data_IF_655208476440
#
_entry.id   IF_655208476440
#
_cell.length_a   1.000
_cell.length_b   1.000
_cell.length_c   1.000
_cell.angle_alpha   90.00
_cell.angle_beta   90.00
_cell.angle_gamma   90.00
#
_symmetry.space_group_name_H-M   'P 1'
#
loop_
_entity.id
_entity.type
_entity.pdbx_description
1 polymer ?
#
# COMPACT_ATOMS: atom_id res chain seq x y z
N UNK A 1 -22.19 4.75 0.20
CA UNK A 1 -21.57 4.07 -1.15
C UNK A 1 -20.67 3.52 -0.51
N UNK A 2 -20.36 2.24 -1.40
CA UNK A 2 -19.28 0.96 -1.01
C UNK A 2 -18.35 0.95 -1.71
N UNK A 3 -16.83 0.86 -1.24
CA UNK A 3 -15.60 0.40 -1.98
C UNK A 3 -14.59 -1.12 -1.79
N UNK A 4 -15.01 -1.61 -2.83
CA UNK A 4 -13.74 -2.66 -2.80
C UNK A 4 -12.33 -2.48 -2.27
N UNK A 5 -11.70 -2.66 -1.71
CA UNK A 5 -10.53 -2.05 -1.16
C UNK A 5 -9.54 -3.76 -1.80
N UNK A 6 -8.17 -3.75 -2.39
CA UNK A 6 -7.32 -4.70 -2.75
C UNK A 6 -6.02 -4.44 -2.53
N UNK A 7 -5.12 -4.88 -1.89
CA UNK A 7 -4.27 -5.30 -1.47
C UNK A 7 -3.33 -6.51 -1.64
N UNK A 8 -2.48 -6.66 -2.96
CA UNK A 8 -1.64 -7.56 -2.88
C UNK A 8 -0.06 -6.95 -3.17
N UNK A 9 0.42 -5.84 -2.56
CA UNK A 9 1.34 -5.19 -3.50
C UNK A 9 2.60 -5.71 -2.44
N UNK A 10 2.04 -6.50 -1.28
CA UNK A 10 3.82 -7.06 -0.55
C UNK A 10 3.40 -8.92 -0.17
N UNK A 11 4.34 -9.06 0.74
CA UNK A 11 3.69 -10.09 0.92
C UNK A 11 2.22 -10.86 1.67
N UNK A 12 1.92 -9.43 1.97
CA UNK A 12 0.28 -9.53 2.50
C UNK A 12 -0.56 -9.58 1.46
N UNK A 13 -1.75 -10.30 1.74
CA UNK A 13 -2.87 -10.27 0.55
C UNK A 13 -4.20 -9.48 1.67
N UNK A 14 -4.77 -8.28 1.09
CA UNK A 14 -5.09 -7.85 2.13
C UNK A 14 -7.16 -7.50 1.38
N UNK A 15 -7.78 -7.89 1.50
CA UNK A 15 -9.16 -7.49 0.64
C UNK A 15 -10.36 -6.67 2.03
N UNK A 16 -11.35 -5.72 1.74
CA UNK A 16 -12.02 -4.91 2.51
C UNK A 16 -13.27 -4.47 1.64
N UNK A 17 -14.50 -4.21 2.52
CA UNK A 17 -15.79 -3.62 2.09
C UNK A 17 -15.60 -2.36 3.04
N UNK A 18 -15.63 -0.92 2.53
CA UNK A 18 -15.63 0.30 3.13
C UNK A 18 -16.88 1.05 2.51
N UNK A 19 -17.39 1.29 3.67
CA UNK A 19 -18.47 2.21 3.58
C UNK A 19 -17.90 4.14 3.57
N UNK A 20 -19.00 4.76 3.88
CA UNK A 20 -18.56 6.06 4.31
C UNK A 20 -18.40 6.63 5.92
N UNK A 21 -19.30 5.12 6.58
CA UNK A 21 -19.15 5.48 7.82
C UNK A 21 -18.39 3.99 8.31
N UNK A 22 -18.01 3.20 7.85
CA UNK A 22 -17.54 2.29 8.35
C UNK A 22 -17.07 1.14 7.58
N UNK A 23 -15.74 0.44 7.92
CA UNK A 23 -15.09 -0.98 7.81
C UNK A 23 -16.61 -2.33 8.02
N UNK A 24 -16.81 -2.10 6.76
CA UNK A 24 -17.63 -3.43 6.69
C UNK A 24 -17.29 -4.72 6.93
N UNK A 25 -16.20 -5.20 6.31
CA UNK A 25 -15.41 -6.33 6.12
C UNK A 25 -14.00 -6.17 5.65
N UNK A 26 -13.24 -7.25 6.43
CA UNK A 26 -11.62 -6.90 6.35
C UNK A 26 -11.59 -8.64 6.44
N UNK A 27 -10.65 -8.75 5.32
CA UNK A 27 -10.08 -10.39 5.33
C UNK A 27 -8.22 -10.25 4.85
N UNK A 28 -7.69 -10.43 5.78
CA UNK A 28 -6.17 -10.29 5.53
C UNK A 28 -5.50 -11.76 6.05
N UNK A 29 -4.44 -11.82 5.24
CA UNK A 29 -3.81 -13.09 5.07
C UNK A 29 -2.33 -12.36 5.34
N UNK A 30 -1.86 -13.02 6.28
CA UNK A 30 -0.34 -12.70 6.56
C UNK A 30 0.80 -13.83 6.58
N UNK A 31 0.69 -14.73 4.96
CA UNK A 31 1.50 -16.00 5.11
C UNK A 31 1.57 -16.11 3.79
N UNK A 32 2.80 -16.94 3.41
CA UNK A 32 3.88 -16.97 2.38
C UNK A 32 2.55 -17.92 1.29
N UNK A 33 1.67 -17.55 0.81
CA UNK A 33 0.66 -17.96 -0.51
C UNK A 33 0.98 -16.91 -1.67
N UNK A 34 0.24 -18.02 -3.12
CA UNK A 34 0.15 -17.33 -3.93
C UNK A 34 -0.85 -16.45 -4.34
N UNK A 35 -0.55 -15.12 -4.48
CA UNK A 35 -2.11 -14.10 -4.87
C UNK A 35 -2.85 -14.40 -5.26
N UNK A 36 -2.52 -15.20 -6.30
CA UNK A 36 -3.06 -15.69 -7.48
C UNK A 36 -3.91 -16.40 -7.42
N UNK A 37 -3.92 -17.44 -6.71
CA UNK A 37 -4.90 -18.61 -5.80
C UNK A 37 -5.92 -18.14 -4.79
N UNK A 38 -5.48 -17.08 -3.83
CA UNK A 38 -6.14 -16.98 -2.16
C UNK A 38 -6.79 -15.45 -2.88
N UNK A 39 -6.51 -14.32 -3.38
CA UNK A 39 -7.19 -13.02 -3.64
C UNK A 39 -8.61 -12.81 -4.16
N UNK A 40 -9.11 -13.60 -5.42
CA UNK A 40 -10.64 -14.26 -5.45
C UNK A 40 -11.11 -14.38 -4.70
N UNK A 41 -10.60 -15.73 -3.38
CA UNK A 41 -11.03 -16.45 -3.01
C UNK A 41 -11.59 -16.08 -1.97
N UNK A 42 -10.67 -15.02 -1.60
CA UNK A 42 -11.02 -13.97 -0.33
C UNK A 42 -12.00 -13.16 -0.53
N UNK A 43 -12.29 -12.21 -1.76
CA UNK A 43 -13.37 -11.62 -1.93
C UNK A 43 -14.34 -12.03 -2.30
N UNK A 44 -15.04 -13.45 -2.61
CA UNK A 44 -15.56 -14.41 -2.40
C UNK A 44 -15.84 -14.65 -1.44
N UNK A 45 -15.45 -15.42 -0.28
CA UNK A 45 -15.31 -15.81 1.34
C UNK A 45 -15.84 -14.41 2.00
N UNK A 46 -15.67 -13.42 1.59
CA UNK A 46 -15.61 -11.93 2.31
C UNK A 46 -17.30 -11.31 1.79
N UNK A 47 -17.19 -11.34 0.94
CA UNK A 47 -18.95 -11.15 -0.22
C UNK A 47 -19.90 -12.16 0.69
N UNK A 48 -19.72 -13.20 0.36
CA UNK A 48 -20.16 -13.83 0.73
C UNK A 48 -20.92 -14.24 2.41
N UNK A 49 -20.05 -14.13 3.40
CA UNK A 49 -20.31 -13.96 4.97
C UNK A 49 -21.06 -12.75 5.46
N UNK A 50 -20.93 -11.62 4.12
CA UNK A 50 -21.75 -10.67 4.52
C UNK A 50 -23.11 -10.47 4.11
N UNK A 51 -23.44 -11.35 2.93
CA UNK A 51 -24.82 -11.54 2.28
C UNK A 51 -24.72 -10.72 1.30
N UNK A 52 -23.56 -9.77 0.69
CA UNK A 52 -23.53 -8.88 -0.10
C UNK A 52 -23.77 -9.10 -1.26
N UNK A 53 -24.76 -8.57 -2.24
CA UNK A 53 -24.22 -9.07 -3.57
C UNK A 53 -23.05 -7.71 -4.47
N UNK A 54 -22.27 -8.29 -4.61
CA UNK A 54 -20.67 -7.67 -5.40
C UNK A 54 -21.01 -6.42 -6.87
N UNK A 55 -22.18 -6.52 -7.15
CA UNK A 55 -23.18 -5.29 -7.69
C UNK A 55 -23.32 -4.10 -7.16
N UNK A 56 -23.32 -4.29 -5.27
CA UNK A 56 -23.55 -2.96 -4.72
C UNK A 56 -22.28 -2.30 -4.31
N UNK A 57 -21.48 -2.54 -4.60
CA UNK A 57 -19.88 -1.70 -4.87
C UNK A 57 -19.91 -0.80 -5.79
N UNK A 58 -19.55 0.27 -5.49
CA UNK A 58 -19.46 1.65 -6.47
C UNK A 58 -17.92 1.96 -7.24
N UNK A 59 -16.98 1.18 -6.08
CA UNK A 59 -15.94 1.43 -7.36
C UNK A 59 -14.87 0.15 -6.05
N UNK A 60 -13.60 0.28 -7.22
CA UNK A 60 -12.54 -0.71 -6.56
C UNK A 60 -11.48 0.28 -5.96
N UNK A 61 -10.88 0.06 -5.08
CA UNK A 61 -9.75 0.68 -4.56
C UNK A 61 -8.69 -0.45 -4.78
N UNK A 62 -7.49 -0.53 -5.35
CA UNK A 62 -6.37 -1.28 -5.66
C UNK A 62 -4.92 -0.43 -5.10
N UNK A 63 -4.16 -0.72 -4.48
CA UNK A 63 -3.04 -0.44 -4.19
C UNK A 63 -1.98 -0.34 -5.59
N UNK A 64 -1.59 0.48 -5.92
CA UNK A 64 -1.25 0.46 -7.46
C UNK A 64 0.47 0.40 -7.13
N UNK A 65 0.67 0.14 -6.42
CA UNK A 65 2.21 0.43 -6.39
C UNK A 65 2.93 1.66 -5.33
N UNK A 66 4.59 0.95 -4.96
CA UNK A 66 5.29 0.44 -4.81
C UNK A 66 4.90 -0.69 -4.60
N UNK A 67 5.83 -1.77 -4.86
CA UNK A 67 5.46 -2.96 -4.22
C UNK A 67 6.37 -4.45 -5.01
N UNK A 68 5.71 -5.84 -4.42
CA UNK A 68 6.28 -6.56 -5.24
C UNK A 68 5.71 -6.61 -6.80
N UNK A 69 5.90 -6.94 -7.68
CA UNK A 69 6.53 -6.59 -9.29
C UNK A 69 4.98 -8.10 -9.85
N UNK A 70 5.27 -9.05 -8.72
CA UNK A 70 3.64 -10.34 -9.39
C UNK A 70 3.13 -9.39 -8.52
N UNK A 71 2.82 -9.03 -7.50
CA UNK A 71 1.64 -8.94 -6.21
C UNK A 71 0.55 -7.91 -7.12
N UNK A 72 1.37 -6.38 -7.68
CA UNK A 72 1.04 -5.54 -8.37
C UNK A 72 0.13 -6.00 -9.05
N UNK A 73 0.60 -6.82 -10.35
CA UNK A 73 0.22 -7.23 -11.67
C UNK A 73 -0.66 -8.42 -11.14
N UNK A 74 -0.95 -9.42 -10.29
CA UNK A 74 -2.39 -10.29 -9.98
C UNK A 74 -3.34 -8.99 -9.42
N UNK A 75 -3.02 -8.03 -8.08
CA UNK A 75 -4.11 -7.13 -7.44
C UNK A 75 -4.82 -6.19 -8.96
N UNK A 76 -3.48 -5.36 -9.90
CA UNK A 76 -4.39 -5.15 -10.89
C UNK A 76 -4.95 -5.70 -11.73
N UNK A 77 -4.78 -7.16 -12.11
CA UNK A 77 -5.74 -7.86 -13.27
C UNK A 77 -6.68 -8.19 -12.62
N UNK A 78 -6.91 -8.21 -10.99
CA UNK A 78 -8.14 -8.84 -10.27
C UNK A 78 -9.01 -7.84 -10.07
N UNK A 79 -8.55 -6.55 -10.41
CA UNK A 79 -9.02 -5.31 -10.36
C UNK A 79 -9.90 -4.91 -11.41
N UNK A 80 -9.24 -4.88 -12.29
CA UNK A 80 -9.19 -4.15 -14.04
C UNK A 80 -10.22 -5.65 -13.85
N UNK A 81 -10.52 -6.71 -14.43
CA UNK A 81 -11.18 -7.74 -14.05
C UNK A 81 -12.50 -7.72 -13.83
N UNK A 82 -12.42 -7.36 -12.25
CA UNK A 82 -13.90 -6.94 -11.61
C UNK A 82 -14.92 -5.91 -11.66
N UNK A 83 -13.51 -4.62 -12.48
CA UNK A 83 -14.04 -3.53 -12.80
C UNK A 83 -14.88 -3.61 -13.88
N UNK A 84 -14.51 -3.92 -15.05
CA UNK A 84 -15.32 -4.73 -16.02
C UNK A 84 -16.40 -5.07 -16.22
N UNK A 85 -16.28 -5.97 -15.57
CA UNK A 85 -17.23 -6.89 -15.12
C UNK A 85 -18.44 -6.44 -14.44
N UNK A 86 -18.46 -5.70 -13.95
CA UNK A 86 -19.15 -4.87 -13.16
C UNK A 86 -19.31 -3.31 -13.01
N UNK A 87 -18.78 -2.54 -14.61
CA UNK A 87 -18.64 -1.41 -14.58
C UNK A 87 -18.45 -0.27 -13.71
N UNK A 88 -17.55 -0.88 -12.88
CA UNK A 88 -16.85 -0.03 -11.71
C UNK A 88 -16.30 0.71 -12.33
N UNK A 89 -15.88 1.91 -11.46
CA UNK A 89 -14.35 2.88 -11.95
C UNK A 89 -13.30 2.03 -10.72
N UNK A 90 -11.70 2.44 -11.01
CA UNK A 90 -10.93 1.91 -10.42
C UNK A 90 -10.36 2.95 -9.70
N UNK A 91 -10.23 3.13 -8.47
CA UNK A 91 -9.39 3.56 -7.63
C UNK A 91 -8.26 3.58 -7.19
N UNK A 92 -6.59 4.07 -8.14
CA UNK A 92 -5.67 4.07 -7.79
C UNK A 92 -4.90 4.88 -6.69
N UNK A 93 -4.21 3.66 -5.20
CA UNK A 93 -4.05 4.75 -4.31
C UNK A 93 -2.30 3.94 -4.50
N UNK A 94 -1.36 5.32 -3.96
CA UNK A 94 -0.22 4.81 -3.72
C UNK A 94 0.25 3.09 -2.39
N UNK A 95 1.16 2.81 -2.94
CA UNK A 95 0.73 1.72 -1.63
C UNK A 95 1.24 1.99 -0.36
N UNK A 96 2.31 3.24 -0.59
CA UNK A 96 3.07 3.40 0.75
C UNK A 96 2.26 4.44 1.17
N UNK A 97 1.36 5.74 0.57
CA UNK A 97 0.14 6.26 0.91
C UNK A 97 -0.39 5.44 1.93
N UNK A 98 -1.41 4.26 1.19
CA UNK A 98 -1.97 3.48 2.47
C UNK A 98 -1.56 3.14 3.47
N UNK A 99 -0.22 2.37 3.26
CA UNK A 99 0.40 1.83 4.61
C UNK A 99 0.65 2.99 5.56
N UNK A 100 1.36 4.15 5.34
CA UNK A 100 1.32 5.00 6.44
C UNK A 100 0.14 5.66 6.80
N UNK A 101 -1.02 5.61 6.27
CA UNK A 101 -3.01 5.95 6.90
C UNK A 101 -3.32 4.85 7.68
N UNK A 102 -2.24 3.70 8.09
CA UNK A 102 -2.76 2.64 9.31
C UNK A 102 -2.94 3.19 10.51
N UNK A 103 -2.01 4.74 10.27
CA UNK A 103 -1.57 5.41 11.72
C UNK A 103 -2.51 6.61 11.97
N UNK A 104 -3.60 6.28 11.61
CA UNK A 104 -4.72 7.61 11.97
C UNK A 104 -4.61 8.43 12.66
N UNK A 105 -4.30 9.96 12.59
CA UNK A 105 -3.87 10.97 13.81
C UNK A 105 -2.91 10.57 14.67
N UNK A 106 -1.96 10.21 14.28
CA UNK A 106 -0.51 10.15 15.34
C UNK A 106 0.30 11.75 15.12
N UNK A 107 0.70 11.91 16.35
CA UNK A 107 1.31 13.03 16.12
C UNK A 107 2.67 12.96 15.87
N UNK A 108 3.30 11.88 15.67
CA UNK A 108 4.48 11.31 14.82
C UNK A 108 4.17 11.99 13.27
N UNK A 109 6.10 11.95 12.95
CA UNK A 109 6.09 11.21 11.38
C UNK A 109 5.89 10.13 11.00
N UNK A 110 5.10 10.20 9.64
CA UNK A 110 4.44 8.63 9.20
C UNK A 110 5.86 8.38 8.19
N UNK A 111 6.34 7.03 8.81
CA UNK A 111 7.29 6.65 7.98
C UNK A 111 7.33 5.07 7.10
N UNK A 112 6.62 5.04 6.30
CA UNK A 112 5.98 3.67 6.35
C UNK A 112 7.50 3.33 4.97
N UNK A 113 7.85 2.22 5.44
CA UNK A 113 9.12 1.33 4.82
C UNK A 113 9.42 -0.33 4.52
N UNK A 114 9.03 -0.18 3.30
CA UNK A 114 8.76 -1.71 2.85
C UNK A 114 10.08 -2.06 1.85
N UNK A 115 10.63 -3.27 1.93
CA UNK A 115 11.58 -3.75 1.39
C UNK A 115 11.88 -3.93 0.33
N UNK A 116 12.46 -2.86 -0.55
CA UNK A 116 13.01 -3.21 -1.95
C UNK A 116 14.17 -3.99 -2.62
N UNK A 117 14.74 -4.65 -1.56
CA UNK A 117 16.12 -5.40 -1.36
C UNK A 117 17.09 -4.44 -1.86
N UNK A 118 18.67 -5.15 -1.73
CA UNK A 118 19.49 -4.42 -1.69
C UNK A 118 20.32 -3.19 -1.15
N UNK A 119 19.59 -3.14 0.28
CA UNK A 119 19.46 -2.23 1.05
C UNK A 119 18.80 -0.92 0.66
N UNK A 120 17.53 -0.85 -0.22
CA UNK A 120 16.59 -0.29 -0.37
C UNK A 120 15.67 -0.47 0.13
N UNK A 121 14.78 0.28 0.22
CA UNK A 121 13.25 0.62 0.75
C UNK A 121 12.45 1.86 -0.30
N UNK A 122 11.07 1.10 -0.13
CA UNK A 122 9.94 2.38 -0.50
C UNK A 122 9.21 2.93 0.06
N UNK A 123 9.85 3.91 0.17
CA UNK A 123 8.98 4.98 1.56
C UNK A 123 8.58 6.14 1.29
N UNK A 124 7.65 6.88 2.03
CA UNK A 124 7.48 8.03 1.68
C UNK A 124 7.57 9.15 3.56
N UNK A 125 7.29 10.17 3.58
CA UNK A 125 6.74 10.79 4.78
C UNK A 125 5.63 11.59 4.85
N UNK A 126 4.94 11.43 5.90
CA UNK A 126 3.37 11.39 5.94
C UNK A 126 3.30 12.08 7.66
N UNK A 127 2.36 13.04 7.78
CA UNK A 127 2.22 13.85 9.09
C UNK A 127 0.58 13.71 8.80
N UNK A 128 -0.39 13.66 10.15
CA UNK A 128 -1.73 14.74 10.27
C UNK A 128 -1.31 15.87 10.96
N UNK A 129 -1.92 16.89 10.29
CA UNK A 129 -2.10 18.27 10.74
C UNK A 129 -3.89 18.30 10.54
N UNK A 130 -4.28 18.34 11.52
CA UNK A 130 -5.45 18.35 12.29
C UNK A 130 -6.03 16.73 11.40
N UNK A 131 -6.91 16.94 10.97
CA UNK A 131 -7.77 15.90 10.40
C UNK A 131 -6.98 15.22 9.16
N UNK A 132 -6.30 15.93 8.50
CA UNK A 132 -5.89 15.89 6.86
C UNK A 132 -4.59 15.31 7.07
N UNK A 133 -4.54 14.00 6.25
CA UNK A 133 -3.34 13.28 5.62
C UNK A 133 -2.22 14.05 4.90
N UNK A 134 -0.92 14.63 5.15
CA UNK A 134 -0.25 15.52 4.68
C UNK A 134 0.95 15.00 4.05
N UNK A 135 1.26 14.54 3.30
CA UNK A 135 2.46 14.42 2.43
C UNK A 135 3.19 15.13 2.74
N UNK A 136 4.88 14.79 3.38
CA UNK A 136 5.60 15.35 3.33
C UNK A 136 6.89 15.50 2.51
N UNK A 137 6.71 14.33 1.71
CA UNK A 137 7.80 13.38 0.92
C UNK A 137 7.17 12.38 0.05
N UNK A 138 6.65 12.25 -0.93
CA UNK A 138 5.98 11.69 -1.57
C UNK A 138 6.34 10.22 -1.84
N UNK A 139 5.92 8.84 -2.13
CA UNK A 139 6.40 8.04 -2.32
C UNK A 139 8.07 7.99 -3.26
N UNK A 140 9.00 7.07 -2.49
CA UNK A 140 10.34 6.85 -3.29
C UNK A 140 10.97 5.34 -3.58
N UNK A 141 11.88 5.61 -4.29
CA UNK A 141 12.66 4.06 -3.39
C UNK A 141 14.01 4.57 -3.55
N UNK A 142 14.54 4.89 -2.32
CA UNK A 142 16.01 5.53 -1.44
C UNK A 142 16.53 3.98 -0.72
N UNK A 143 18.20 4.30 -0.31
CA UNK A 143 18.31 3.60 0.25
C UNK A 143 18.02 4.09 1.67
N UNK A 144 18.11 3.02 2.59
CA UNK A 144 17.72 3.18 4.20
C UNK A 144 18.42 4.01 4.97
N UNK A 145 19.50 4.72 4.55
CA UNK A 145 20.71 5.53 4.62
C UNK A 145 20.34 6.67 4.82
N UNK A 146 19.65 7.04 3.42
CA UNK A 146 19.02 8.52 2.81
C UNK A 146 17.60 8.81 3.28
N UNK A 147 16.82 7.97 3.90
CA UNK A 147 15.66 8.18 4.70
C UNK A 147 15.75 8.35 6.03
N UNK A 148 16.77 7.63 6.94
CA UNK A 148 17.06 7.81 7.94
C UNK A 148 17.89 9.37 8.25
N UNK A 149 18.57 9.91 7.24
CA UNK A 149 19.01 11.28 7.16
C UNK A 149 18.25 12.00 7.10
N UNK A 150 17.40 12.23 6.05
CA UNK A 150 16.11 13.03 6.20
C UNK A 150 15.05 13.01 7.23
N UNK A 151 14.49 11.88 8.05
CA UNK A 151 13.90 11.70 9.05
C UNK A 151 14.93 12.78 10.19
N UNK A 152 16.11 12.37 10.03
CA UNK A 152 17.06 13.50 11.35
C UNK A 152 17.11 14.66 11.24
N UNK A 153 16.94 15.60 10.16
CA UNK A 153 16.47 16.59 9.41
C UNK A 153 15.25 17.13 9.56
N UNK A 154 14.56 16.47 9.66
CA UNK A 154 13.04 16.79 10.18
C UNK A 154 13.09 17.22 11.81
N UNK A 155 13.65 17.06 12.86
CA UNK A 155 13.90 16.76 13.86
C UNK A 155 12.90 16.50 14.58
N UNK A 156 11.70 15.63 14.49
CA UNK A 156 10.67 15.48 14.72
C UNK A 156 10.51 14.13 15.35
N UNK A 157 9.99 13.35 16.08
CA UNK A 157 9.37 11.93 16.62
C UNK A 157 8.73 11.53 15.08
N UNK A 158 9.73 9.95 15.21
CA UNK A 158 8.98 9.61 13.81
C UNK A 158 8.48 8.18 14.25
N UNK A 159 7.82 7.42 13.63
CA UNK A 159 6.89 5.76 13.85
C UNK A 159 7.20 5.56 12.44
N UNK A 160 7.79 4.39 12.55
CA UNK A 160 7.98 3.65 11.40
C UNK A 160 6.90 2.04 11.22
N UNK A 161 6.35 1.95 10.37
CA UNK A 161 5.87 0.73 9.56
C UNK A 161 6.34 0.18 8.47
N UNK A 162 5.48 -1.23 8.07
CA UNK A 162 6.20 -2.18 7.05
C UNK A 162 6.83 -2.81 6.92
N UNK A 163 7.09 -4.11 6.15
CA UNK A 163 7.79 -5.25 5.94
C UNK A 163 9.22 -4.89 6.53
N UNK A 164 9.54 -3.51 5.74
CA UNK A 164 11.45 -3.13 6.25
C UNK A 164 11.39 -3.10 7.45
N UNK A 165 10.90 -2.98 8.39
CA UNK A 165 11.28 -2.70 9.76
C UNK A 165 11.59 -4.09 10.08
N UNK A 166 11.34 -5.56 9.44
CA UNK A 166 11.65 -6.32 10.05
C UNK A 166 13.33 -6.30 9.61
N UNK A 167 13.68 -5.81 8.88
CA UNK A 167 14.67 -6.18 7.82
C UNK A 167 15.20 -5.17 8.24
N UNK A 168 14.83 -3.86 8.54
CA UNK A 168 16.31 -2.70 8.65
C UNK A 168 16.25 -2.17 10.60
N UNK A 169 15.64 -2.88 10.88
CA UNK A 169 15.00 -2.24 12.60
C UNK A 169 16.22 -1.99 13.52
N UNK A 170 17.27 -2.76 13.48
CA UNK A 170 18.64 -2.19 13.85
C UNK A 170 19.87 -1.01 13.20
N UNK A 171 19.57 -1.34 12.02
CA UNK A 171 20.34 -0.27 10.94
C UNK A 171 19.74 1.25 11.13
N UNK A 172 18.24 1.03 11.51
CA UNK A 172 17.64 2.14 11.91
C UNK A 172 17.93 2.86 12.75
N UNK A 173 17.91 1.69 14.20
CA UNK A 173 18.87 1.89 15.88
C UNK A 173 19.82 2.73 15.66
N UNK A 174 20.88 2.43 15.02
CA UNK A 174 21.88 3.19 14.82
C UNK A 174 22.21 4.58 13.85
N UNK A 175 20.94 4.66 12.96
CA UNK A 175 21.31 5.83 12.26
C UNK A 175 20.15 6.82 13.17
N UNK A 176 19.37 6.70 13.94
CA UNK A 176 18.67 7.71 14.08
C UNK A 176 18.91 8.37 15.65
N UNK A 177 18.93 9.89 15.06
CA UNK A 177 19.46 11.16 15.80
C UNK A 177 18.08 11.53 16.57
N UNK A 178 16.91 11.52 16.21
CA UNK A 178 15.76 11.62 16.94
C UNK A 178 14.74 10.76 17.71
N UNK A 179 13.75 11.19 18.26
CA UNK A 179 12.87 10.29 19.16
C UNK A 179 11.97 9.27 18.22
N UNK A 180 11.95 7.93 18.08
CA UNK A 180 11.51 7.18 17.06
C UNK A 180 10.19 5.40 17.79
N UNK A 181 10.16 4.96 17.16
CA UNK A 181 8.89 4.30 17.68
C UNK A 181 8.50 3.28 16.08
N UNK A 182 8.44 2.08 16.43
CA UNK A 182 7.52 1.00 15.54
C UNK A 182 6.12 1.11 15.74
N UNK A 183 5.60 0.49 14.78
CA UNK A 183 4.12 0.24 15.10
C UNK A 183 3.58 -0.37 15.69
N UNK A 184 2.80 -1.26 15.95
CA UNK A 184 2.74 -2.29 16.85
C UNK A 184 2.02 -3.36 15.86
N UNK A 185 2.09 -4.67 16.08
CA UNK A 185 1.94 -6.15 14.89
C UNK A 185 0.90 -5.51 14.01
N UNK A 186 -0.48 -5.17 14.97
CA UNK A 186 -1.99 -4.90 14.24
C UNK A 186 -1.80 -3.64 13.12
N UNK A 187 -0.43 -3.11 13.01
CA UNK A 187 -0.96 -1.78 12.61
C UNK A 187 0.60 -1.83 11.06
N UNK A 188 1.55 -2.78 11.47
CA UNK A 188 2.87 -2.92 10.85
C UNK A 188 2.49 -3.29 9.55
N UNK A 189 1.90 -3.90 9.06
CA UNK A 189 1.30 -3.82 7.46
C UNK A 189 -0.10 -3.89 6.66
N UNK A 190 0.43 -3.93 5.51
CA UNK A 190 -0.70 -3.43 4.58
C UNK A 190 -2.06 -3.52 5.10
N UNK A 191 -2.79 -3.20 4.77
CA UNK A 191 -4.74 -3.11 5.15
C UNK A 191 -5.61 -2.69 4.09
N UNK A 192 -6.28 -3.54 4.35
CA UNK A 192 -7.42 -2.87 3.07
C UNK A 192 -8.13 -2.14 3.80
N UNK A 193 -8.76 -2.14 4.73
CA UNK A 193 -9.46 -0.64 5.65
C UNK A 193 -8.67 0.35 5.76
N UNK A 194 -7.83 0.25 5.98
CA UNK A 194 -6.85 1.28 5.45
C UNK A 194 -7.03 2.36 4.40
N UNK A 195 -6.51 1.02 2.69
CA UNK A 195 -6.31 0.96 1.67
C UNK A 195 -7.72 1.92 1.02
N UNK A 196 -8.90 0.86 1.39
CA UNK A 196 -10.32 1.40 1.06
C UNK A 196 -10.83 2.95 1.65
N UNK A 197 -10.45 3.14 2.85
CA UNK A 197 -10.74 4.32 3.57
C UNK A 197 -10.16 5.73 3.09
N UNK A 198 -8.55 5.61 2.59
CA UNK A 198 -8.22 6.52 1.89
C UNK A 198 -8.61 6.36 0.47
N UNK A 199 -8.77 5.51 0.04
CA UNK A 199 -9.44 5.29 -1.38
C UNK A 199 -10.83 6.01 -1.66
N UNK A 200 -11.51 5.87 -0.45
CA UNK A 200 -12.72 6.78 -0.16
C UNK A 200 -12.64 8.05 -0.53
N UNK A 201 -11.54 8.77 0.10
CA UNK A 201 -10.67 10.45 0.11
C UNK A 201 -10.87 10.40 -1.45
N UNK A 202 -10.03 9.74 -2.12
CA UNK A 202 -9.89 9.74 -3.37
C UNK A 202 -11.04 9.96 -4.35
N UNK A 203 -12.33 8.67 -4.51
CA UNK A 203 -13.34 8.66 -4.87
C UNK A 203 -13.88 9.97 -4.98
N UNK A 204 -14.47 10.61 -3.64
CA UNK A 204 -14.49 11.49 -3.16
C UNK A 204 -14.60 13.46 -4.04
N UNK A 205 -12.79 13.06 -4.21
CA UNK A 205 -12.31 14.25 -4.89
C UNK A 205 -11.95 13.94 -6.40
N UNK A 206 -13.11 12.79 -6.81
CA UNK A 206 -13.07 11.95 -8.31
C UNK A 206 -11.45 11.71 -8.88
N UNK A 207 -11.11 11.35 -8.59
CA UNK A 207 -9.56 10.58 -8.17
C UNK A 207 -10.00 9.10 -8.83
N UNK A 208 -10.46 9.13 -10.18
CA UNK A 208 -10.83 7.59 -10.62
C UNK A 208 -10.38 7.36 -11.83
N UNK A 209 -10.08 6.33 -12.47
CA UNK A 209 -9.76 6.18 -13.51
C UNK A 209 -10.99 4.38 -14.20
N UNK A 210 -10.81 4.86 -15.43
CA UNK A 210 -11.62 3.15 -16.31
C UNK A 210 -10.51 2.01 -15.69
N UNK A 211 -11.26 1.02 -15.73
CA UNK A 211 -10.58 -0.73 -15.56
C UNK A 211 -10.02 -0.31 -16.90
N UNK A 212 -10.00 -0.15 -17.91
CA UNK A 212 -9.19 0.06 -19.16
C UNK A 212 -7.60 0.62 -18.67
N UNK A 213 -7.90 1.98 -18.63
CA UNK A 213 -6.92 2.91 -18.22
C UNK A 213 -5.94 2.71 -17.02
N UNK A 214 -6.22 1.67 -15.98
CA UNK A 214 -6.07 1.60 -14.84
C UNK A 214 -4.36 0.47 -15.00
N UNK A 215 -3.38 1.55 -14.73
CA UNK A 215 -1.87 0.93 -14.54
C UNK A 215 -1.47 0.68 -13.04
N UNK A 216 -0.65 -0.39 -12.91
CA UNK A 216 0.71 -0.33 -11.70
C UNK A 216 1.56 0.72 -11.72
N UNK A 217 2.37 1.70 -10.67
CA UNK A 217 3.04 2.14 -10.34
C UNK A 217 4.69 1.90 -10.31
N UNK A 218 5.51 1.59 -10.76
CA UNK A 218 6.73 0.95 -10.49
C UNK A 218 7.81 1.99 -10.86
N UNK A 219 8.30 2.52 -9.49
CA UNK A 219 9.01 3.29 -8.63
C UNK A 219 10.42 2.28 -9.40
N UNK A 220 10.66 1.55 -9.94
CA UNK A 220 12.32 0.51 -10.22
C UNK A 220 11.59 -0.55 -11.52
N UNK A 221 12.38 -0.54 -11.95
CA UNK A 221 12.53 -1.49 -13.28
C UNK A 221 12.07 -3.15 -12.97
N UNK A 222 11.58 -3.52 -13.06
CA UNK A 222 11.36 -5.13 -12.77
C UNK A 222 13.18 -5.84 -12.85
N UNK A 223 12.62 -6.99 -12.12
CA UNK A 223 14.56 -7.53 -11.94
C UNK A 223 14.73 -8.18 -14.09
N UNK A 224 13.83 -8.70 -14.39
CA UNK A 224 14.55 -9.16 -15.93
C UNK A 224 14.38 -8.29 -16.97
N UNK A 225 14.27 -6.94 -16.72
CA UNK A 225 14.41 -5.39 -17.20
C UNK A 225 15.97 -5.05 -17.02
N UNK A 226 16.18 -5.15 -15.64
CA UNK A 226 17.40 -4.57 -15.24
C UNK A 226 18.73 -5.71 -15.33
N UNK A 227 18.59 -6.55 -15.58
CA UNK A 227 19.28 -7.53 -16.03
C UNK A 227 19.40 -7.83 -17.47
N UNK A 228 18.64 -6.99 -18.16
CA UNK A 228 18.61 -7.00 -19.52
C UNK A 228 19.62 -5.64 -19.76
N UNK A 229 19.25 -5.06 -19.33
CA UNK A 229 20.09 -3.23 -19.28
C UNK A 229 21.89 -3.85 -18.95
N UNK A 230 21.70 -4.19 -18.10
CA UNK A 230 23.16 -5.12 -17.51
C UNK A 230 23.88 -5.91 -18.10
N UNK A 231 23.14 -6.66 -19.13
CA UNK A 231 24.03 -7.63 -20.09
C UNK A 231 23.80 -6.76 -22.02
N UNK A 232 23.16 -5.60 -21.66
CA UNK A 232 23.33 -4.54 -22.90
C UNK A 232 24.73 -3.26 -22.57
N UNK A 233 24.56 -3.20 -21.28
CA UNK A 233 25.60 -2.27 -20.93
C UNK A 233 26.71 -2.97 -21.03
N UNK A 234 27.16 -3.78 -20.93
CA UNK A 234 28.66 -5.02 -20.54
C UNK A 234 29.23 -5.19 -22.17
N UNK A 235 28.55 -5.00 -23.07
CA UNK A 235 29.22 -5.18 -24.38
C UNK A 235 29.40 -3.56 -24.72
#
# INVERSE_FOLDING_TARGET
>A
MKLLAIDSSGLVASVGIVSESELIAEYTINYKKTHSQTLLPMIDTMVSMIDMDVNEIDGIVVAAGPGSFTGLRIGASTAKGLGLALNKPIISVPTVDALGFNLYKTTDIICPIMDARRNQVYTGLYEFVSEEYVTIAPQMAVEITDIADEVNKLGKSVIFLGDGVEVYKSKLEELLTVSYTFAPNHLLKQRAGALGTLGMLYYKQGKTVSADEFEPIYLRLSQAERELLEKQSGQ
#
